data_IF_908502161367
#
_entry.id   IF_908502161367
#
_cell.length_a   1.000
_cell.length_b   1.000
_cell.length_c   1.000
_cell.angle_alpha   90.00
_cell.angle_beta   90.00
_cell.angle_gamma   90.00
#
_symmetry.space_group_name_H-M   'P 1'
#
loop_
_entity.id
_entity.type
_entity.pdbx_description
1 polymer ?
#
# COMPACT_ATOMS: atom_id res chain seq x y z
N UNK A 1 -11.96 0.43 12.86
CA UNK A 1 -10.70 -0.54 12.12
C UNK A 1 -9.45 -0.23 11.46
N UNK A 2 -8.67 -0.14 11.91
CA UNK A 2 -7.01 0.35 11.38
C UNK A 2 -6.25 -0.57 11.15
N UNK A 3 -5.78 -0.45 10.13
CA UNK A 3 -4.02 -1.41 9.86
C UNK A 3 -3.18 -0.26 9.67
N UNK A 4 -2.05 -0.97 10.40
CA UNK A 4 -0.59 -0.35 10.88
C UNK A 4 0.26 -1.15 9.79
N UNK A 5 1.00 -0.50 9.15
CA UNK A 5 1.88 -0.97 8.18
C UNK A 5 3.23 -0.39 8.03
N UNK A 6 4.27 -1.31 7.97
CA UNK A 6 5.79 -1.61 8.23
C UNK A 6 6.01 -0.56 6.81
N UNK A 7 6.77 0.63 6.81
CA UNK A 7 7.79 1.14 5.46
C UNK A 7 9.14 1.64 6.08
N UNK A 8 10.07 0.86 5.68
CA UNK A 8 11.52 1.31 5.90
C UNK A 8 11.68 2.10 5.16
N UNK A 9 11.92 3.45 5.70
CA UNK A 9 12.35 4.83 5.24
C UNK A 9 13.95 5.36 5.83
N UNK A 10 14.63 5.59 4.78
CA UNK A 10 15.90 5.86 4.59
C UNK A 10 15.92 7.78 4.93
N UNK A 11 15.78 8.19 6.07
CA UNK A 11 16.14 9.60 6.60
C UNK A 11 17.98 9.88 6.89
N UNK A 12 18.58 9.21 5.50
CA UNK A 12 19.73 9.57 5.72
C UNK A 12 20.13 10.98 4.80
N UNK A 13 19.11 11.58 4.23
CA UNK A 13 18.72 13.11 3.13
C UNK A 13 17.73 13.68 3.63
N UNK A 14 17.09 13.66 5.03
CA UNK A 14 15.84 13.98 5.25
C UNK A 14 16.66 15.41 5.54
N UNK A 15 15.54 16.89 5.25
CA UNK A 15 14.13 16.26 5.31
C UNK A 15 13.88 16.77 3.24
N UNK A 16 14.90 16.35 2.52
CA UNK A 16 14.75 16.65 1.16
C UNK A 16 14.72 15.27 0.56
N UNK A 17 14.61 14.20 1.13
CA UNK A 17 13.74 12.95 0.49
C UNK A 17 13.06 12.69 0.16
N UNK A 18 12.65 11.80 -1.05
CA UNK A 18 10.92 11.43 -0.94
C UNK A 18 11.50 9.90 -0.66
N UNK A 19 10.23 9.27 0.40
CA UNK A 19 10.16 8.19 0.54
C UNK A 19 9.43 7.03 -0.20
N UNK A 20 9.49 6.11 -0.28
CA UNK A 20 8.41 5.28 -1.32
C UNK A 20 8.12 4.19 -0.60
N UNK A 21 6.50 3.87 -0.19
CA UNK A 21 6.29 3.09 0.27
C UNK A 21 5.25 1.79 -0.07
N UNK A 22 5.33 0.48 -0.14
CA UNK A 22 4.47 -0.14 -1.15
C UNK A 22 3.70 -1.19 -0.18
N UNK A 23 2.00 -0.78 -0.67
CA UNK A 23 1.23 -1.83 0.18
C UNK A 23 0.51 -2.68 -0.54
N UNK A 24 1.08 -3.85 -0.21
CA UNK A 24 0.19 -5.50 -0.68
C UNK A 24 -0.44 -5.68 -0.16
N UNK A 25 -2.11 -5.80 -0.84
CA UNK A 25 -3.03 -6.68 0.28
C UNK A 25 -3.19 -7.85 -0.77
N UNK A 26 -3.47 -9.28 -0.29
CA UNK A 26 -3.62 -10.29 -1.11
C UNK A 26 -4.45 -11.07 -0.07
N UNK A 27 -5.62 -11.70 -0.55
CA UNK A 27 -6.24 -12.98 -0.18
C UNK A 27 -5.65 -14.12 0.48
N UNK A 28 -5.46 -15.01 1.38
CA UNK A 28 -4.65 -15.61 2.12
C UNK A 28 -5.56 -17.22 1.45
N UNK A 29 -7.00 -17.43 1.46
CA UNK A 29 -7.86 -18.11 1.60
C UNK A 29 -8.81 -18.46 0.42
N UNK A 30 -8.85 -16.99 -0.50
CA UNK A 30 -9.60 -17.14 -1.76
C UNK A 30 -8.90 -16.79 -2.91
N UNK A 31 -8.90 -17.90 -4.14
CA UNK A 31 -8.22 -17.17 -5.23
C UNK A 31 -8.84 -16.43 -6.41
N UNK A 32 -8.07 -16.17 -7.27
CA UNK A 32 -8.39 -14.80 -7.91
C UNK A 32 -9.84 -15.61 -8.66
N UNK A 33 -10.01 -16.23 -9.19
CA UNK A 33 -11.25 -16.89 -9.89
C UNK A 33 -12.62 -16.07 -8.55
N UNK A 34 -12.03 -16.49 -7.61
CA UNK A 34 -13.25 -16.62 -6.30
C UNK A 34 -13.39 -14.84 -5.95
N UNK A 35 -12.54 -14.19 -5.65
CA UNK A 35 -12.20 -13.02 -5.04
C UNK A 35 -11.14 -12.24 -5.83
N UNK A 36 -11.74 -11.20 -6.32
CA UNK A 36 -11.23 -9.87 -7.10
C UNK A 36 -10.96 -9.00 -6.83
N UNK A 37 -9.62 -8.22 -5.85
CA UNK A 37 -9.24 -7.26 -5.41
C UNK A 37 -8.67 -6.06 -6.52
N UNK A 38 -9.85 -5.05 -5.67
CA UNK A 38 -9.65 -3.85 -6.80
C UNK A 38 -9.32 -2.81 -5.70
N UNK A 39 -8.13 -1.73 -6.08
CA UNK A 39 -8.05 -0.34 -5.48
C UNK A 39 -9.00 0.89 -5.74
N UNK A 40 -9.68 1.22 -4.71
CA UNK A 40 -10.58 2.24 -4.94
C UNK A 40 -9.72 3.64 -5.30
N UNK A 41 -10.46 4.31 -5.84
CA UNK A 41 -9.84 5.65 -5.60
C UNK A 41 -9.36 6.34 -4.08
N UNK A 42 -8.08 6.39 -4.39
CA UNK A 42 -7.14 6.86 -2.80
C UNK A 42 -8.02 8.70 -2.41
N UNK A 43 -8.82 8.65 -1.32
CA UNK A 43 -9.11 9.94 -0.94
C UNK A 43 -8.47 10.17 0.53
N UNK A 44 -7.74 11.39 0.66
CA UNK A 44 -7.60 11.51 2.28
C UNK A 44 -7.80 12.16 2.67
N UNK A 45 -8.46 11.74 3.57
CA UNK A 45 -9.94 12.57 4.99
C UNK A 45 -9.37 13.46 5.33
N UNK A 46 -10.10 14.14 4.97
CA UNK A 46 -10.31 15.95 5.39
C UNK A 46 -9.69 16.21 6.89
N UNK A 47 -9.89 14.98 7.24
CA UNK A 47 -9.28 15.20 9.03
C UNK A 47 -8.24 15.06 9.55
N UNK A 48 -7.20 14.85 8.62
CA UNK A 48 -5.52 15.06 8.44
C UNK A 48 -5.00 16.22 8.45
N UNK A 49 -5.31 16.61 10.00
CA UNK A 49 -3.88 18.10 10.45
C UNK A 49 -2.95 17.20 10.89
N UNK A 50 -2.17 18.61 10.73
CA UNK A 50 -0.66 18.13 11.44
C UNK A 50 0.15 17.02 11.04
N UNK A 51 0.12 16.37 9.78
CA UNK A 51 0.70 15.35 8.99
C UNK A 51 2.18 15.77 9.25
N UNK A 52 3.43 14.93 9.71
CA UNK A 52 4.86 15.09 9.76
C UNK A 52 5.39 15.23 7.92
N UNK A 53 4.51 14.31 7.51
CA UNK A 53 4.99 13.93 5.97
C UNK A 53 3.70 14.35 4.83
N UNK A 54 4.29 14.74 3.76
CA UNK A 54 3.19 15.14 2.48
C UNK A 54 2.99 13.92 1.71
N UNK A 55 1.90 13.47 1.03
CA UNK A 55 1.72 12.57 -0.06
C UNK A 55 1.93 13.38 -1.54
N UNK A 56 3.25 12.79 -2.10
CA UNK A 56 3.60 13.91 -3.19
C UNK A 56 3.26 12.60 -4.13
N UNK A 57 3.15 11.32 -4.29
CA UNK A 57 2.81 10.49 -5.64
C UNK A 57 2.01 9.19 -4.70
N UNK A 58 0.98 8.65 -5.64
CA UNK A 58 0.28 7.15 -4.90
C UNK A 58 0.14 6.87 -6.41
N UNK A 59 0.68 5.60 -6.32
CA UNK A 59 0.61 4.42 -7.66
C UNK A 59 -0.49 3.71 -6.83
N UNK A 60 -1.48 3.43 -7.68
CA UNK A 60 -2.57 1.71 -7.54
C UNK A 60 -2.33 1.05 -8.78
N UNK A 61 -1.91 -0.44 -8.83
CA UNK A 61 -1.74 -1.59 -9.64
C UNK A 61 -2.41 -2.68 -8.75
N UNK A 62 -2.87 -3.16 -10.16
CA UNK A 62 -3.04 -4.76 -9.55
C UNK A 62 -1.83 -5.73 -9.79
N UNK A 63 -1.82 -6.26 -8.38
CA UNK A 63 -0.54 -7.06 -8.66
C UNK A 63 -0.93 -9.04 -8.20
N UNK A 64 -1.88 -9.09 -9.14
CA UNK A 64 -2.05 -10.77 -9.61
C UNK A 64 -1.10 -11.69 -10.38
N UNK A 65 -0.93 -12.29 -9.08
CA UNK A 65 0.16 -13.59 -8.93
C UNK A 65 -0.83 -14.85 -8.85
N UNK A 66 -0.06 -15.83 -9.37
CA UNK A 66 -0.37 -17.76 -9.73
C UNK A 66 0.60 -17.62 -8.55
N UNK A 67 0.54 -18.79 -7.81
CA UNK A 67 1.44 -19.45 -7.05
C UNK A 67 1.18 -20.85 -7.30
N UNK A 68 2.09 -21.61 -7.77
CA UNK A 68 2.37 -23.23 -7.22
C UNK A 68 2.72 -23.55 -6.27
N UNK A 69 1.33 -23.85 -5.25
CA UNK A 69 1.95 -24.65 -3.88
C UNK A 69 1.79 -25.94 -4.09
N UNK A 70 2.87 -26.35 -4.38
CA UNK A 70 3.48 -27.93 -4.36
C UNK A 70 2.93 -29.22 -3.53
N UNK A 71 2.16 -30.23 -4.23
CA UNK A 71 1.59 -31.17 -3.83
C UNK A 71 2.32 -31.92 -2.94
#
# INVERSE_FOLDING_TARGET
>A
VSVDLVCEMDFSKYPHDFHFCNISLMSLSHRKITLNLNWEVFQLSKRLFNTDFEIKFVRRWRCDKTYDIGE
#
